data_IF_119242333052
#
_entry.id   IF_119242333052
#
_cell.length_a   1.000
_cell.length_b   1.000
_cell.length_c   1.000
_cell.angle_alpha   90.00
_cell.angle_beta   90.00
_cell.angle_gamma   90.00
#
_symmetry.space_group_name_H-M   'P 1'
#
loop_
_entity.id
_entity.type
_entity.pdbx_description
1 polymer ?
#
# COMPACT_ATOMS: atom_id res chain seq x y z
N UNK A 1 -8.97 -64.22 -10.59
CA UNK A 1 -9.75 -63.82 -11.16
C UNK A 1 -9.92 -62.25 -10.37
N UNK A 2 -9.19 -61.05 -10.94
CA UNK A 2 -9.22 -59.39 -10.47
C UNK A 2 -10.43 -59.06 -10.98
N UNK A 3 -11.17 -59.19 -10.57
CA UNK A 3 -12.56 -57.65 -11.10
C UNK A 3 -12.02 -56.67 -10.83
N UNK A 4 -11.18 -55.82 -11.64
CA UNK A 4 -11.17 -54.71 -11.60
C UNK A 4 -12.19 -53.58 -10.91
N UNK A 5 -12.31 -53.25 -9.70
CA UNK A 5 -13.06 -52.27 -9.01
C UNK A 5 -14.05 -51.06 -9.96
N UNK A 6 -12.80 -50.53 -10.52
CA UNK A 6 -13.24 -49.64 -11.43
C UNK A 6 -14.49 -49.75 -12.59
N UNK A 7 -14.30 -51.12 -13.62
CA UNK A 7 -14.80 -52.04 -13.88
C UNK A 7 -16.51 -51.75 -13.86
N UNK A 8 -16.61 -52.00 -12.43
CA UNK A 8 -17.62 -52.16 -11.64
C UNK A 8 -19.05 -51.30 -11.60
N UNK A 9 -18.01 -50.21 -10.93
CA UNK A 9 -18.58 -49.01 -10.62
C UNK A 9 -18.71 -48.29 -12.53
N UNK A 10 -17.97 -47.86 -13.25
CA UNK A 10 -18.54 -47.64 -14.32
C UNK A 10 -20.11 -48.73 -15.18
N UNK A 11 -19.77 -49.76 -14.81
CA UNK A 11 -21.17 -50.40 -15.23
C UNK A 11 -22.61 -50.10 -14.75
N UNK A 12 -22.15 -49.75 -13.16
CA UNK A 12 -23.34 -49.84 -12.51
C UNK A 12 -23.81 -47.67 -12.50
N UNK A 13 -23.28 -47.64 -13.13
CA UNK A 13 -23.40 -45.61 -13.35
C UNK A 13 -24.35 -45.47 -14.75
N UNK A 14 -23.73 -46.59 -15.74
CA UNK A 14 -24.19 -46.40 -17.26
C UNK A 14 -25.58 -46.84 -16.61
N UNK A 15 -25.98 -47.96 -15.97
CA UNK A 15 -27.11 -48.80 -15.87
C UNK A 15 -28.09 -48.06 -15.08
N UNK A 16 -28.23 -46.66 -13.99
CA UNK A 16 -28.70 -46.07 -13.02
C UNK A 16 -28.85 -44.86 -14.08
N UNK A 17 -28.29 -44.38 -15.15
CA UNK A 17 -28.14 -42.89 -15.81
C UNK A 17 -29.23 -43.43 -17.11
N UNK A 18 -28.61 -44.12 -18.08
CA UNK A 18 -28.64 -44.30 -19.35
C UNK A 18 -30.61 -44.28 -20.08
N UNK A 19 -31.65 -45.27 -19.10
CA UNK A 19 -32.83 -44.98 -19.80
C UNK A 19 -34.16 -44.12 -19.14
N UNK A 20 -33.82 -42.51 -18.74
CA UNK A 20 -34.96 -41.89 -18.47
C UNK A 20 -35.15 -40.98 -19.49
N UNK A 21 -33.58 -40.27 -19.96
CA UNK A 21 -33.71 -39.01 -20.60
C UNK A 21 -32.50 -39.34 -22.12
N UNK A 22 -33.49 -39.45 -23.04
CA UNK A 22 -32.12 -39.77 -24.32
C UNK A 22 -31.50 -38.13 -24.69
N UNK A 23 -30.29 -38.03 -24.10
CA UNK A 23 -29.66 -36.86 -23.97
C UNK A 23 -29.03 -36.47 -24.90
N UNK A 24 -29.20 -35.35 -25.95
CA UNK A 24 -28.44 -35.75 -27.24
C UNK A 24 -26.67 -34.96 -26.81
N UNK A 25 -26.22 -35.15 -27.25
CA UNK A 25 -24.89 -34.83 -27.66
C UNK A 25 -24.58 -33.02 -27.45
N UNK A 26 -25.35 -32.35 -28.18
CA UNK A 26 -25.73 -31.12 -28.46
C UNK A 26 -26.56 -30.54 -27.07
N UNK A 27 -27.56 -31.01 -26.31
CA UNK A 27 -27.61 -30.88 -25.20
C UNK A 27 -27.05 -30.41 -23.87
N UNK A 28 -25.66 -31.71 -23.94
CA UNK A 28 -24.07 -31.43 -22.74
C UNK A 28 -23.61 -30.21 -23.35
N UNK A 29 -23.71 -30.42 -24.44
CA UNK A 29 -22.34 -28.93 -24.79
C UNK A 29 -23.42 -27.67 -24.51
N UNK A 30 -24.75 -27.75 -24.99
CA UNK A 30 -25.09 -26.52 -24.97
C UNK A 30 -25.19 -25.84 -23.41
N UNK A 31 -25.76 -27.04 -21.97
CA UNK A 31 -25.91 -27.18 -21.02
C UNK A 31 -24.57 -26.48 -20.39
N UNK A 32 -23.35 -27.35 -20.74
CA UNK A 32 -22.21 -26.80 -20.37
C UNK A 32 -21.57 -25.30 -20.58
N UNK A 33 -21.83 -25.24 -21.67
CA UNK A 33 -21.62 -23.48 -22.35
C UNK A 33 -22.37 -22.87 -21.30
N UNK A 34 -23.63 -23.02 -21.09
CA UNK A 34 -24.67 -22.36 -19.91
C UNK A 34 -23.90 -21.81 -19.26
N UNK A 35 -23.58 -22.67 -17.76
CA UNK A 35 -22.89 -23.07 -16.92
C UNK A 35 -21.48 -22.30 -16.91
N UNK A 36 -20.92 -22.41 -17.94
CA UNK A 36 -19.45 -21.69 -18.05
C UNK A 36 -19.75 -20.10 -18.06
N UNK A 37 -20.61 -19.54 -19.21
CA UNK A 37 -20.98 -18.30 -19.22
C UNK A 37 -21.27 -17.80 -17.89
N UNK A 38 -22.00 -18.70 -17.13
CA UNK A 38 -22.82 -18.25 -15.73
C UNK A 38 -21.76 -17.98 -14.87
N UNK A 39 -20.53 -18.82 -14.58
CA UNK A 39 -19.09 -18.88 -14.21
C UNK A 39 -17.98 -17.22 -14.20
N UNK A 40 -18.25 -16.92 -15.90
CA UNK A 40 -17.71 -16.09 -16.14
C UNK A 40 -18.29 -14.78 -15.58
N UNK A 41 -19.60 -14.66 -15.40
CA UNK A 41 -20.39 -13.65 -15.04
C UNK A 41 -20.43 -13.42 -14.12
N UNK A 42 -20.12 -14.20 -13.09
CA UNK A 42 -20.43 -14.10 -11.31
C UNK A 42 -18.79 -14.01 -11.24
N UNK A 43 -17.70 -14.52 -12.16
CA UNK A 43 -16.51 -13.85 -11.94
C UNK A 43 -16.16 -12.41 -11.94
N UNK A 44 -16.55 -12.05 -13.04
CA UNK A 44 -16.45 -10.45 -14.05
C UNK A 44 -17.11 -9.01 -12.47
N UNK A 45 -18.25 -10.19 -12.10
CA UNK A 45 -19.18 -9.36 -11.19
C UNK A 45 -18.09 -8.98 -9.71
N UNK A 46 -17.95 -10.22 -8.84
CA UNK A 46 -17.33 -10.58 -7.73
C UNK A 46 -15.51 -9.43 -8.25
N UNK A 47 -15.12 -9.65 -9.05
CA UNK A 47 -13.63 -8.73 -9.59
C UNK A 47 -14.42 -7.47 -9.84
N UNK A 48 -15.25 -7.33 -10.52
CA UNK A 48 -15.03 -5.27 -10.85
C UNK A 48 -15.57 -4.97 -9.09
N UNK A 49 -17.00 -5.10 -8.28
CA UNK A 49 -17.49 -4.60 -7.51
C UNK A 49 -16.95 -5.08 -6.40
N UNK A 50 -15.74 -5.64 -5.81
CA UNK A 50 -15.03 -6.56 -4.55
C UNK A 50 -14.09 -5.08 -4.51
N UNK A 51 -13.60 -5.02 -5.76
CA UNK A 51 -12.72 -4.02 -5.74
C UNK A 51 -12.66 -2.92 -5.85
N UNK A 52 -14.02 -2.69 -6.04
CA UNK A 52 -14.43 -0.98 -6.64
C UNK A 52 -14.99 -0.51 -5.06
N UNK A 53 -15.08 -1.95 -4.44
CA UNK A 53 -15.77 -1.38 -2.91
C UNK A 53 -14.59 -0.83 -2.25
N UNK A 54 -13.55 -2.12 -1.88
CA UNK A 54 -12.17 -1.94 -1.58
C UNK A 54 -11.94 -1.10 -1.66
N UNK A 55 -11.47 0.19 -3.25
CA UNK A 55 -10.78 1.14 -3.76
C UNK A 55 -12.03 2.40 -3.04
N UNK A 56 -12.89 2.21 -2.84
CA UNK A 56 -13.59 3.28 -2.19
C UNK A 56 -13.97 3.59 -0.72
N UNK A 57 -14.04 2.35 -0.15
CA UNK A 57 -14.17 2.26 1.46
C UNK A 57 -13.15 2.03 2.36
N UNK A 58 -11.72 1.49 1.33
CA UNK A 58 -10.58 1.58 2.57
C UNK A 58 -9.90 2.94 2.51
N UNK A 59 -9.81 3.80 3.95
CA UNK A 59 -9.09 5.00 3.85
C UNK A 59 -6.94 4.42 3.57
N UNK A 60 -7.06 4.07 3.78
CA UNK A 60 -5.73 3.24 2.96
C UNK A 60 -5.06 3.22 1.81
N UNK A 61 -6.13 2.48 0.97
CA UNK A 61 -5.92 2.34 -0.43
C UNK A 61 -6.42 4.02 -1.08
N UNK A 62 -6.86 5.02 -0.55
CA UNK A 62 -7.30 6.53 -0.78
C UNK A 62 -6.26 7.17 -0.37
N UNK A 63 -5.56 7.12 0.49
CA UNK A 63 -4.21 8.17 1.03
C UNK A 63 -3.20 7.21 0.53
N UNK A 64 -2.99 6.51 0.03
CA UNK A 64 -1.76 5.76 -1.13
C UNK A 64 -2.35 6.24 -2.12
N UNK A 65 -3.11 6.23 -2.56
CA UNK A 65 -3.49 6.75 -4.06
C UNK A 65 -3.42 8.39 -4.22
N UNK A 66 -3.73 8.99 -3.42
CA UNK A 66 -3.60 10.45 -3.39
C UNK A 66 -1.91 10.46 -3.14
N UNK A 67 -1.23 10.33 -2.22
CA UNK A 67 -0.06 10.66 -2.02
C UNK A 67 1.13 9.83 -3.49
N UNK A 68 0.50 8.77 -4.16
CA UNK A 68 1.09 7.90 -5.36
C UNK A 68 1.08 9.05 -6.73
N UNK A 69 -0.60 9.57 -6.68
CA UNK A 69 -0.68 10.23 -7.72
C UNK A 69 -0.10 11.66 -7.82
N UNK A 70 0.88 12.83 -6.95
CA UNK A 70 1.56 13.41 -7.02
C UNK A 70 3.14 13.24 -6.97
N UNK A 71 3.72 12.47 -7.99
CA UNK A 71 4.62 12.04 -8.43
C UNK A 71 5.59 10.91 -7.68
N UNK A 72 6.92 11.19 -7.70
CA UNK A 72 8.12 10.51 -6.91
C UNK A 72 8.84 11.57 -5.64
N UNK A 73 7.63 12.83 -5.40
CA UNK A 73 8.13 13.63 -4.51
C UNK A 73 7.05 13.72 -3.12
N UNK A 74 7.80 13.09 -1.97
CA UNK A 74 7.07 12.79 -0.78
C UNK A 74 7.88 13.64 0.43
N UNK A 75 6.87 14.26 1.18
CA UNK A 75 7.26 14.67 2.44
C UNK A 75 6.48 14.13 3.42
N UNK A 76 7.74 14.82 4.39
CA UNK A 76 7.47 14.53 5.96
C UNK A 76 6.80 15.66 6.79
N UNK A 77 6.31 15.99 7.34
CA UNK A 77 6.11 17.35 8.06
C UNK A 77 6.13 16.50 9.77
N UNK A 78 6.91 17.49 10.99
CA UNK A 78 7.06 17.34 12.24
C UNK A 78 6.31 18.25 12.95
N UNK A 79 5.34 17.83 13.62
CA UNK A 79 4.36 18.53 14.06
C UNK A 79 4.48 18.15 15.57
N UNK A 80 3.98 19.63 16.14
CA UNK A 80 4.16 19.40 17.90
C UNK A 80 2.74 18.59 18.20
N UNK A 81 2.78 18.54 19.72
CA UNK A 81 0.96 17.91 20.13
C UNK A 81 -0.01 19.08 19.80
N UNK A 82 0.22 20.38 19.94
CA UNK A 82 -0.46 21.58 19.72
C UNK A 82 -0.91 21.13 18.14
N UNK A 83 -0.51 20.57 16.84
CA UNK A 83 -0.96 20.17 16.05
C UNK A 83 0.40 21.56 14.97
N UNK A 84 0.87 21.97 15.72
CA UNK A 84 1.73 23.13 14.62
C UNK A 84 2.74 22.54 14.14
N UNK A 85 2.80 22.51 12.55
CA UNK A 85 4.37 22.64 12.08
C UNK A 85 5.79 22.74 12.60
N UNK A 86 6.64 22.43 12.82
CA UNK A 86 7.88 22.65 12.98
C UNK A 86 9.27 22.80 12.05
N UNK A 87 8.85 21.56 11.23
CA UNK A 87 9.72 21.58 9.84
C UNK A 87 9.04 20.59 9.38
N UNK A 88 9.03 20.53 7.67
CA UNK A 88 9.15 19.38 6.58
C UNK A 88 10.52 18.75 5.95
N UNK A 89 10.08 17.90 5.65
CA UNK A 89 11.26 17.05 4.78
C UNK A 89 10.90 16.45 3.88
N UNK A 90 11.32 17.19 2.06
CA UNK A 90 10.87 16.65 1.24
C UNK A 90 11.59 15.76 0.39
N UNK A 91 11.31 14.56 0.42
CA UNK A 91 12.45 13.86 -0.27
C UNK A 91 12.01 13.73 -2.03
N UNK A 92 12.50 13.98 -2.95
CA UNK A 92 12.25 14.17 -4.40
C UNK A 92 13.60 13.13 -5.05
N UNK A 93 12.83 11.84 -5.22
CA UNK A 93 13.24 10.28 -6.32
C UNK A 93 14.04 10.86 -7.69
N UNK A 94 13.12 11.89 -8.13
CA UNK A 94 13.68 12.01 -9.12
C UNK A 94 14.82 12.76 -9.19
N UNK A 95 14.94 14.08 -8.81
CA UNK A 95 16.49 14.57 -8.65
C UNK A 95 16.87 14.04 -7.48
N UNK A 96 16.62 12.85 -7.02
CA UNK A 96 17.34 12.08 -5.77
C UNK A 96 17.51 13.09 -4.61
N UNK A 97 17.27 13.83 -4.24
CA UNK A 97 17.13 15.41 -3.37
C UNK A 97 16.38 15.24 -2.48
N UNK A 98 16.90 15.29 -1.13
CA UNK A 98 16.15 15.96 -0.06
C UNK A 98 16.55 17.60 0.36
N UNK A 99 15.18 18.04 1.03
CA UNK A 99 14.59 19.30 1.01
C UNK A 99 14.33 19.72 2.50
N UNK A 100 14.81 20.14 3.48
CA UNK A 100 14.65 20.41 4.67
C UNK A 100 14.22 22.12 4.75
N UNK A 101 12.95 22.40 4.90
CA UNK A 101 12.30 23.09 5.32
C UNK A 101 12.07 23.58 6.53
N UNK A 102 12.15 24.76 7.06
CA UNK A 102 11.95 25.44 8.37
C UNK A 102 9.83 25.52 8.24
N UNK A 103 9.48 25.61 8.98
CA UNK A 103 7.85 25.57 8.98
C UNK A 103 7.22 26.20 10.59
N UNK A 104 8.00 26.32 11.19
CA UNK A 104 7.59 27.00 12.55
C UNK A 104 7.36 28.46 11.97
N UNK A 105 6.74 29.20 12.88
CA UNK A 105 6.70 30.77 12.67
C UNK A 105 7.83 31.55 12.99
N UNK A 106 8.80 32.45 12.62
CA UNK A 106 10.02 33.12 12.86
C UNK A 106 10.11 33.49 14.22
N UNK A 107 11.41 33.57 14.60
CA UNK A 107 11.13 34.39 15.76
C UNK A 107 12.70 34.02 16.70
N UNK A 108 12.88 34.62 17.66
CA UNK A 108 14.59 34.56 18.25
C UNK A 108 15.08 33.45 19.12
N UNK A 109 13.84 32.58 18.67
CA UNK A 109 14.06 30.89 19.56
C UNK A 109 14.89 30.39 18.86
N UNK A 110 15.77 29.78 19.48
CA UNK A 110 16.98 28.94 18.75
C UNK A 110 16.59 27.35 19.10
N UNK A 111 16.58 26.76 18.41
CA UNK A 111 15.76 25.35 18.83
C UNK A 111 17.04 24.23 18.05
N UNK A 112 17.88 23.63 18.44
CA UNK A 112 18.54 22.57 18.03
C UNK A 112 17.56 21.37 17.41
N UNK A 113 17.87 20.77 16.73
CA UNK A 113 17.18 19.21 16.56
C UNK A 113 17.67 18.60 15.63
N UNK A 114 18.08 16.98 15.97
CA UNK A 114 18.60 16.11 15.56
C UNK A 114 17.74 15.32 14.11
N UNK A 115 18.14 15.68 13.52
CA UNK A 115 17.19 15.11 11.76
C UNK A 115 17.65 13.93 10.94
N UNK A 116 17.55 12.48 11.26
CA UNK A 116 17.32 11.60 10.10
C UNK A 116 16.93 12.08 9.14
N UNK A 117 18.33 12.44 8.05
CA UNK A 117 17.46 12.68 6.61
C UNK A 117 18.65 11.21 5.85
N UNK A 118 17.89 10.63 4.85
CA UNK A 118 18.37 10.13 3.99
C UNK A 118 19.32 10.72 3.04
N UNK A 119 20.16 10.33 2.81
CA UNK A 119 21.42 10.64 1.57
C UNK A 119 21.02 9.96 0.34
N UNK A 120 20.75 9.97 -0.74
CA UNK A 120 20.86 9.24 -1.85
C UNK A 120 22.01 9.12 -3.04
N UNK A 121 23.05 10.16 -2.08
CA UNK A 121 24.29 10.16 -2.64
C UNK A 121 24.87 8.96 -2.21
N UNK A 122 24.73 9.21 -0.69
CA UNK A 122 25.83 7.60 0.26
C UNK A 122 24.85 6.42 0.24
N UNK A 123 23.43 6.50 -0.13
CA UNK A 123 22.51 5.64 0.62
C UNK A 123 22.48 5.46 1.90
N UNK A 124 22.69 6.17 2.42
CA UNK A 124 22.41 6.23 3.95
C UNK A 124 21.84 7.50 4.53
N UNK A 125 22.13 6.74 6.09
CA UNK A 125 20.96 8.06 6.75
C UNK A 125 21.88 8.96 7.85
N UNK A 126 21.63 10.12 7.33
CA UNK A 126 22.85 10.79 7.78
C UNK A 126 21.96 11.83 9.19
N UNK A 127 22.82 11.75 10.42
CA UNK A 127 22.12 12.55 11.04
C UNK A 127 22.74 13.99 11.57
N UNK A 128 21.92 14.97 10.55
CA UNK A 128 22.02 16.45 10.40
C UNK A 128 21.86 16.86 11.79
N UNK A 129 22.22 17.60 12.77
CA UNK A 129 21.67 19.01 13.40
C UNK A 129 20.97 19.95 12.61
N UNK A 130 20.25 20.55 12.81
CA UNK A 130 19.38 21.81 12.19
C UNK A 130 18.83 22.46 13.09
N UNK A 131 19.36 23.82 13.17
CA UNK A 131 19.67 24.99 13.86
C UNK A 131 17.98 25.41 13.32
N UNK A 132 17.18 25.76 13.79
CA UNK A 132 15.83 26.66 13.65
C UNK A 132 15.62 27.72 14.10
N UNK A 133 15.28 28.85 13.88
CA UNK A 133 14.76 30.16 14.68
C UNK A 133 13.05 30.30 14.62
N UNK A 134 12.85 29.96 15.68
CA UNK A 134 11.27 29.74 16.00
C UNK A 134 10.84 31.00 16.47
N UNK A 135 9.54 31.00 16.84
CA UNK A 135 8.58 31.99 17.96
C UNK A 135 9.05 31.59 19.28
N UNK A 136 9.16 29.89 19.41
CA UNK A 136 9.23 29.78 20.69
C UNK A 136 10.10 28.58 20.62
N UNK A 137 11.14 28.28 21.83
CA UNK A 137 11.32 26.58 22.02
C UNK A 137 10.38 25.65 22.13
N UNK A 138 10.43 25.02 20.98
CA UNK A 138 10.08 23.56 20.59
C UNK A 138 11.16 22.09 21.52
N UNK A 139 10.49 22.22 22.49
CA UNK A 139 11.57 21.50 23.43
C UNK A 139 11.40 19.99 23.09
N UNK A 140 12.02 19.41 22.23
CA UNK A 140 11.63 17.89 21.62
C UNK A 140 11.80 17.00 23.13
N UNK A 141 12.73 17.50 24.55
CA UNK A 141 12.62 16.68 25.25
C UNK A 141 11.08 17.13 26.32
N UNK A 142 10.41 17.42 26.29
CA UNK A 142 9.49 17.94 26.92
C UNK A 142 7.57 17.80 26.07
N UNK A 143 7.88 18.17 25.02
CA UNK A 143 6.73 18.09 24.02
C UNK A 143 7.27 17.14 22.56
N UNK A 144 6.66 15.70 23.00
CA UNK A 144 7.37 14.92 21.82
C UNK A 144 6.81 15.18 20.24
N UNK A 145 7.60 15.89 19.43
CA UNK A 145 7.18 15.62 18.20
C UNK A 145 6.60 14.33 16.72
N UNK A 146 5.83 14.38 16.80
CA UNK A 146 4.91 13.42 15.70
C UNK A 146 5.50 13.88 14.09
N UNK A 147 5.40 12.62 13.53
CA UNK A 147 5.63 12.81 12.20
C UNK A 147 4.59 12.65 11.62
N UNK A 148 4.15 13.27 10.41
CA UNK A 148 3.04 13.55 9.41
C UNK A 148 3.63 13.30 8.09
N UNK A 149 2.74 12.50 7.53
CA UNK A 149 3.75 12.00 5.77
C UNK A 149 2.91 10.68 5.93
N UNK A 150 3.72 10.34 4.65
CA UNK A 150 3.70 8.81 4.24
C UNK A 150 3.91 7.87 5.10
N UNK A 151 2.92 6.66 5.21
CA UNK A 151 2.97 5.71 6.30
C UNK A 151 4.35 5.22 6.93
N UNK A 152 5.37 4.99 5.61
CA UNK A 152 6.69 4.26 5.63
C UNK A 152 7.80 5.36 5.45
N UNK A 153 7.43 6.28 4.92
CA UNK A 153 8.10 8.08 5.45
C UNK A 153 8.32 8.17 6.79
N UNK A 154 6.87 8.24 7.54
CA UNK A 154 7.33 8.28 9.11
C UNK A 154 7.42 7.31 9.76
N UNK A 155 7.47 6.22 9.39
CA UNK A 155 8.18 4.99 10.52
C UNK A 155 9.85 5.03 9.87
N UNK A 156 10.19 5.45 8.54
CA UNK A 156 11.85 5.97 8.88
C UNK A 156 12.40 6.82 9.54
N UNK A 157 11.19 7.96 9.93
CA UNK A 157 11.33 9.09 10.37
C UNK A 157 11.82 8.53 11.80
N UNK A 158 10.54 8.07 12.69
CA UNK A 158 10.94 7.17 14.02
C UNK A 158 12.18 6.05 14.13
N UNK A 159 12.02 5.06 13.43
CA UNK A 159 12.80 3.91 13.06
C UNK A 159 14.00 4.00 12.51
N UNK A 160 14.16 4.75 11.52
CA UNK A 160 15.35 4.94 10.50
C UNK A 160 15.71 3.51 9.90
N UNK A 161 14.00 2.83 9.57
CA UNK A 161 14.55 2.31 8.79
C UNK A 161 14.52 2.19 7.00
N UNK A 162 15.43 1.95 6.12
CA UNK A 162 15.34 2.38 5.31
C UNK A 162 14.88 1.38 3.81
N UNK A 163 14.01 0.44 5.15
CA UNK A 163 12.65 0.12 3.72
C UNK A 163 12.09 0.88 2.54
N UNK A 164 11.93 2.01 2.87
CA UNK A 164 10.91 2.78 2.44
C UNK A 164 11.87 3.54 0.95
N UNK A 165 13.08 3.33 1.14
CA UNK A 165 14.06 4.39 -0.30
C UNK A 165 14.20 3.39 -0.65
N UNK A 166 14.87 1.73 -0.62
CA UNK A 166 15.10 0.71 -0.93
C UNK A 166 13.50 0.48 -1.98
N UNK A 167 12.42 0.16 -1.70
CA UNK A 167 11.69 0.03 -2.39
C UNK A 167 11.18 1.04 -3.67
N UNK A 168 11.65 2.31 -3.40
CA UNK A 168 11.45 3.66 -4.77
C UNK A 168 12.69 3.72 -5.37
N UNK A 169 13.72 3.24 -4.97
CA UNK A 169 14.46 3.28 -5.96
C UNK A 169 14.99 1.88 -6.97
N UNK A 170 14.07 1.00 -6.57
CA UNK A 170 13.93 0.00 -7.71
C UNK A 170 13.05 -0.02 -8.74
N UNK A 171 12.45 1.19 -8.60
CA UNK A 171 11.71 1.51 -9.79
C UNK A 171 11.52 2.56 -10.56
#
# INVERSE_FOLDING_TARGET
>A
MDINPVNLFISNIKNFIVDWIPVDLTEIILFTISITMIIIIVMLFHGTEISRKFKNESRCYREREATVSGGKVFTVSAVTNDGIPVYDIIYDFDSRESTFIQKCPDGTAVNKIDVPIYDFTTNNTILGERILQCDKFYNLKTKPIYFKGDPELVRYMMYQSPDFFIRHQSI
#
